data_IF_043179575618
#
_entry.id   IF_043179575618
#
_cell.length_a   1.000
_cell.length_b   1.000
_cell.length_c   1.000
_cell.angle_alpha   90.00
_cell.angle_beta   90.00
_cell.angle_gamma   90.00
#
_symmetry.space_group_name_H-M   'P 1'
#
loop_
_entity.id
_entity.type
_entity.pdbx_description
1 polymer ?
#
# COMPACT_ATOMS: atom_id res chain seq x y z
N UNK A 1 11.22 -20.83 -3.84
CA UNK A 1 12.26 -19.84 -3.52
C UNK A 1 11.74 -18.94 -2.32
N UNK A 2 12.69 -18.70 -1.00
CA UNK A 2 12.33 -17.81 0.11
C UNK A 2 12.98 -16.33 -0.48
N UNK A 3 12.16 -15.29 -0.70
CA UNK A 3 12.11 -14.30 -0.77
C UNK A 3 12.31 -13.16 -0.04
N UNK A 4 13.42 -12.33 0.91
CA UNK A 4 13.28 -11.28 1.82
C UNK A 4 12.42 -9.76 0.94
N UNK A 5 11.68 -9.16 1.46
CA UNK A 5 11.14 -7.82 0.95
C UNK A 5 11.46 -7.35 -0.08
N UNK A 6 12.70 -7.02 0.08
CA UNK A 6 13.72 -6.28 -0.66
C UNK A 6 13.65 -7.09 -1.87
N UNK A 7 14.03 -7.95 -2.02
CA UNK A 7 14.16 -8.88 -3.37
C UNK A 7 12.59 -9.03 -4.04
N UNK A 8 11.65 -9.24 -2.79
CA UNK A 8 10.21 -9.53 -3.71
C UNK A 8 10.02 -8.40 -3.81
N UNK A 9 9.91 -6.69 -3.60
CA UNK A 9 10.14 -5.74 -4.13
C UNK A 9 10.35 -5.71 -5.54
N UNK A 10 12.12 -5.94 -5.74
CA UNK A 10 12.35 -5.49 -6.84
C UNK A 10 11.89 -6.45 -7.36
N UNK A 11 11.32 -7.64 -7.35
CA UNK A 11 10.98 -8.59 -8.47
C UNK A 11 9.63 -8.32 -9.29
N UNK A 12 8.64 -7.75 -8.11
CA UNK A 12 7.69 -7.51 -8.81
C UNK A 12 8.09 -6.13 -9.52
N UNK A 13 8.20 -5.11 -8.78
CA UNK A 13 8.08 -3.47 -9.12
C UNK A 13 9.56 -3.48 -10.37
N UNK A 14 10.13 -4.10 -10.49
CA UNK A 14 11.45 -3.93 -12.02
C UNK A 14 10.59 -4.42 -13.10
N UNK A 15 9.27 -4.70 -13.18
CA UNK A 15 9.01 -5.23 -14.62
C UNK A 15 7.72 -4.08 -14.73
N UNK A 16 7.01 -4.07 -15.88
CA UNK A 16 5.90 -3.82 -15.80
C UNK A 16 4.56 -4.44 -15.59
N UNK A 17 3.69 -4.40 -15.04
CA UNK A 17 2.40 -5.25 -14.03
C UNK A 17 2.00 -6.43 -14.76
N UNK A 18 2.00 -7.53 -14.20
CA UNK A 18 2.02 -8.71 -14.65
C UNK A 18 0.67 -8.78 -14.98
N UNK A 19 -0.46 -9.47 -15.74
CA UNK A 19 -1.88 -10.35 -15.71
C UNK A 19 -2.22 -10.64 -13.85
N UNK A 20 -3.47 -10.19 -13.67
CA UNK A 20 -4.17 -10.42 -12.08
C UNK A 20 -3.85 -11.65 -11.77
N UNK A 21 -3.38 -11.94 -10.48
CA UNK A 21 -2.99 -13.24 -10.15
C UNK A 21 -1.83 -13.76 -10.72
N UNK A 22 -1.01 -13.63 -11.02
CA UNK A 22 0.17 -13.85 -12.41
C UNK A 22 1.16 -14.57 -11.03
N UNK A 23 1.20 -13.71 -9.54
CA UNK A 23 2.10 -14.32 -8.61
C UNK A 23 1.13 -14.77 -7.58
N UNK A 24 1.83 -16.04 -7.19
CA UNK A 24 1.20 -16.30 -6.06
C UNK A 24 1.75 -16.37 -4.89
N UNK A 25 1.96 -15.56 -4.17
CA UNK A 25 2.48 -15.14 -2.65
C UNK A 25 2.15 -16.32 -1.69
N UNK A 26 3.20 -16.80 -0.92
CA UNK A 26 2.49 -17.50 0.42
C UNK A 26 3.35 -16.82 0.89
N UNK A 27 2.84 -16.80 2.04
CA UNK A 27 3.69 -16.64 3.75
C UNK A 27 4.31 -17.75 4.52
N UNK A 28 5.37 -17.67 4.99
CA UNK A 28 6.08 -18.97 5.33
C UNK A 28 5.57 -19.43 6.76
N UNK A 29 5.15 -18.13 7.07
CA UNK A 29 4.37 -18.27 8.90
C UNK A 29 2.67 -18.13 8.60
N UNK A 30 2.30 -18.19 9.45
CA UNK A 30 0.82 -17.97 9.64
C UNK A 30 0.66 -16.48 9.77
N UNK A 31 0.35 -15.55 9.11
CA UNK A 31 0.54 -13.92 9.54
C UNK A 31 -1.13 -14.01 9.77
N UNK A 32 -1.30 -13.07 11.44
CA UNK A 32 -1.97 -12.43 11.78
C UNK A 32 -2.65 -11.36 10.24
N UNK A 33 -4.11 -11.07 10.76
CA UNK A 33 -4.46 -10.40 9.55
C UNK A 33 -4.08 -8.43 9.36
N UNK A 34 -3.54 -8.38 10.61
CA UNK A 34 -2.69 -6.95 11.08
C UNK A 34 -1.27 -7.09 10.35
N UNK A 35 -0.74 -8.15 10.73
CA UNK A 35 1.02 -8.67 9.87
C UNK A 35 1.15 -8.50 8.76
N UNK A 36 -0.32 -8.95 7.76
CA UNK A 36 -0.86 -9.28 6.30
C UNK A 36 -0.85 -7.52 6.07
N UNK A 37 -1.61 -6.90 6.91
CA UNK A 37 -2.17 -5.52 6.40
C UNK A 37 -0.83 -4.60 7.02
N UNK A 38 -0.05 -4.73 7.22
CA UNK A 38 1.28 -4.42 8.22
C UNK A 38 2.37 -4.34 6.55
N UNK A 39 2.37 -5.74 6.58
CA UNK A 39 3.18 -6.13 4.84
C UNK A 39 2.62 -5.55 4.30
N UNK A 40 1.53 -5.26 3.66
CA UNK A 40 1.23 -5.16 2.22
C UNK A 40 1.67 -3.48 2.67
N UNK A 41 1.23 -2.61 3.78
CA UNK A 41 1.97 -1.29 3.63
C UNK A 41 2.90 -1.02 3.19
N UNK A 42 3.87 -1.81 3.52
CA UNK A 42 5.29 -2.05 3.79
C UNK A 42 5.54 -2.28 2.37
N UNK A 43 5.02 -3.45 1.58
CA UNK A 43 5.16 -3.41 0.37
C UNK A 43 4.46 -2.62 -0.81
N UNK A 44 4.14 -1.61 -0.66
CA UNK A 44 3.53 -0.60 -1.08
C UNK A 44 4.62 1.02 -1.14
N UNK A 45 4.90 0.59 0.12
CA UNK A 45 5.99 2.09 0.60
C UNK A 45 7.17 1.38 0.09
N UNK A 46 7.78 0.54 -0.20
CA UNK A 46 9.00 0.25 -0.84
C UNK A 46 8.45 0.43 -3.06
N UNK A 47 7.72 -0.58 -2.92
CA UNK A 47 7.28 -0.29 -4.54
C UNK A 47 7.02 0.97 -4.16
N UNK A 48 6.36 1.50 -4.38
CA UNK A 48 6.51 3.17 -4.19
C UNK A 48 8.01 4.13 -4.38
N UNK A 49 9.01 3.78 -3.64
CA UNK A 49 9.90 4.56 -3.30
C UNK A 49 10.69 4.15 -4.88
N UNK A 50 10.82 2.79 -4.98
CA UNK A 50 11.37 1.78 -6.35
C UNK A 50 10.82 2.70 -7.57
N UNK A 51 9.70 2.90 -7.49
CA UNK A 51 9.14 3.73 -9.11
C UNK A 51 8.72 4.49 -9.20
N UNK A 52 9.19 5.48 -8.18
CA UNK A 52 8.85 7.02 -8.05
C UNK A 52 9.82 7.74 -7.04
N UNK A 53 10.02 7.11 -6.33
CA UNK A 53 11.61 7.25 -5.60
C UNK A 53 12.18 8.92 -6.08
N UNK A 54 12.43 9.59 -5.31
CA UNK A 54 13.35 10.87 -5.48
C UNK A 54 14.25 10.34 -4.31
N UNK A 55 15.53 10.76 -4.27
CA UNK A 55 17.08 10.44 -3.39
C UNK A 55 16.98 11.80 -2.69
N UNK A 56 16.83 12.32 -1.58
CA UNK A 56 16.97 13.84 -0.97
C UNK A 56 18.83 14.01 -1.08
N UNK A 57 19.38 15.28 -0.09
CA UNK A 57 20.32 15.31 -0.14
C UNK A 57 21.32 14.63 1.26
N UNK A 58 20.36 13.71 2.15
CA UNK A 58 20.79 13.19 2.95
C UNK A 58 21.17 11.08 2.79
N UNK A 59 20.84 11.07 1.13
CA UNK A 59 20.74 9.99 0.90
C UNK A 59 19.31 9.30 1.04
N UNK A 60 18.52 9.66 1.69
CA UNK A 60 16.90 9.26 1.66
C UNK A 60 16.00 9.09 0.59
N UNK A 61 15.76 7.73 0.05
CA UNK A 61 14.29 8.12 -1.20
C UNK A 61 13.38 8.25 -0.09
N UNK A 62 12.59 9.27 -0.96
CA UNK A 62 11.29 9.62 -0.73
C UNK A 62 10.33 9.79 -1.70
N UNK A 63 8.68 9.37 -1.62
CA UNK A 63 8.05 9.79 -2.17
C UNK A 63 7.36 10.51 -2.32
N UNK A 64 6.75 11.68 -3.59
CA UNK A 64 5.89 12.72 -3.22
C UNK A 64 4.77 12.10 -3.78
N UNK A 65 3.66 12.07 -3.14
CA UNK A 65 2.33 11.22 -3.25
C UNK A 65 1.34 12.78 -4.23
N UNK A 66 1.59 14.03 -3.83
CA UNK A 66 1.05 14.80 -4.48
C UNK A 66 1.21 15.41 -6.54
N UNK A 67 2.42 14.30 -6.88
CA UNK A 67 2.54 14.71 -8.33
C UNK A 67 2.16 13.22 -8.63
N UNK A 68 1.61 12.18 -7.94
CA UNK A 68 1.26 10.98 -8.76
C UNK A 68 -0.07 11.49 -9.05
N UNK A 69 -0.52 11.46 -10.32
CA UNK A 69 -1.83 11.21 -11.24
C UNK A 69 -2.97 9.85 -11.16
N UNK A 70 -4.23 9.57 -11.53
CA UNK A 70 -4.21 8.51 -12.01
C UNK A 70 -3.51 7.56 -12.48
N UNK A 71 -2.72 7.85 -13.45
CA UNK A 71 -2.11 6.99 -14.15
C UNK A 71 -0.87 6.27 -13.24
N UNK A 72 -0.47 6.67 -12.15
CA UNK A 72 1.04 6.18 -11.56
C UNK A 72 -0.04 5.59 -10.32
N UNK A 73 -1.10 6.05 -9.77
CA UNK A 73 -2.10 5.18 -8.80
C UNK A 73 -2.11 3.77 -9.41
N UNK A 74 -3.01 3.83 -11.01
CA UNK A 74 -3.05 2.75 -11.33
C UNK A 74 -2.16 1.55 -11.56
N UNK A 75 -0.90 2.20 -12.36
CA UNK A 75 -0.10 1.73 -12.31
C UNK A 75 0.49 0.61 -10.83
N UNK A 76 -0.03 1.17 -9.68
CA UNK A 76 0.80 0.75 -8.11
C UNK A 76 -0.84 -0.54 -8.00
N UNK A 77 -1.67 -0.15 -8.78
CA UNK A 77 -2.96 -1.06 -8.46
C UNK A 77 -2.63 -2.32 -8.90
N UNK A 78 -1.98 -1.90 -10.37
CA UNK A 78 -1.89 -3.09 -11.06
C UNK A 78 -0.53 -4.17 -10.89
N UNK A 79 -0.31 -3.70 -9.79
CA UNK A 79 1.49 -4.52 -9.49
C UNK A 79 0.78 -5.30 -8.15
N UNK A 80 0.05 -4.67 -7.59
CA UNK A 80 -0.73 -5.33 -6.15
C UNK A 80 -1.85 -6.20 -7.09
N UNK A 81 -2.76 -5.97 -8.19
CA UNK A 81 -3.35 -7.18 -8.91
C UNK A 81 -2.27 -8.29 -9.19
N UNK A 82 -1.66 -8.07 -9.53
CA UNK A 82 -0.73 -9.40 -10.21
C UNK A 82 -0.43 -10.13 -8.66
N UNK A 83 -0.07 -9.87 -8.08
CA UNK A 83 0.16 -10.41 -6.03
C UNK A 83 -0.87 -10.94 -5.73
N UNK A 84 -2.20 -10.93 -6.39
CA UNK A 84 -3.38 -11.27 -5.53
C UNK A 84 -3.85 -10.24 -4.54
N UNK A 85 -3.58 -9.46 -4.73
CA UNK A 85 -4.25 -7.84 -3.60
C UNK A 85 -5.45 -6.86 -4.47
N UNK A 86 -5.92 -6.36 -3.88
CA UNK A 86 -6.72 -5.28 -4.41
C UNK A 86 -5.48 -4.24 -3.75
N UNK A 87 -5.09 -3.46 -4.17
CA UNK A 87 -5.01 -1.87 -3.42
C UNK A 87 -5.67 -0.78 -3.91
N UNK A 88 -6.52 -0.16 -2.56
CA UNK A 88 -7.62 0.96 -2.88
C UNK A 88 -6.68 2.15 -2.85
N UNK A 89 -7.31 3.30 -3.06
CA UNK A 89 -6.26 4.77 -2.45
C UNK A 89 -7.77 5.73 -2.68
N UNK A 90 -8.45 5.64 -1.38
CA UNK A 90 -9.28 7.38 -1.31
C UNK A 90 -8.78 8.38 -1.33
N UNK A 91 -8.94 9.50 -1.73
CA UNK A 91 -8.17 10.59 -1.72
C UNK A 91 -9.43 11.61 -1.16
N UNK A 92 -9.21 12.25 -0.17
CA UNK A 92 -9.34 13.97 0.18
C UNK A 92 -8.79 15.03 0.62
N UNK A 93 -9.30 16.04 0.65
CA UNK A 93 -8.67 17.38 0.62
C UNK A 93 -8.47 17.45 2.04
N UNK A 94 -7.18 17.47 2.66
CA UNK A 94 -7.24 18.26 4.21
C UNK A 94 -8.05 18.71 4.63
N UNK A 95 -9.40 19.87 4.54
CA UNK A 95 -9.91 20.38 4.68
C UNK A 95 -11.36 19.76 4.94
N UNK A 96 -11.27 18.52 4.80
CA UNK A 96 -12.36 17.02 5.10
C UNK A 96 -11.92 17.19 6.71
N UNK A 97 -10.66 16.58 7.58
CA UNK A 97 -10.35 16.14 8.33
C UNK A 97 -11.32 17.67 9.56
N UNK A 98 -12.04 18.24 9.38
CA UNK A 98 -13.27 19.15 10.02
C UNK A 98 -14.31 18.10 10.21
N UNK A 99 -14.50 17.49 9.36
CA UNK A 99 -15.93 16.48 9.58
C UNK A 99 -15.53 14.68 9.67
N UNK A 100 -14.25 14.66 9.17
CA UNK A 100 -13.57 13.32 9.26
C UNK A 100 -12.30 13.00 10.24
N UNK A 101 -12.17 12.38 10.99
CA UNK A 101 -11.61 12.00 11.93
C UNK A 101 -10.57 10.55 11.57
N UNK A 102 -9.89 10.84 10.24
CA UNK A 102 -9.04 10.32 9.70
C UNK A 102 -8.25 9.23 10.40
N UNK A 103 -7.74 10.38 12.12
CA UNK A 103 -6.73 9.66 12.59
C UNK A 103 -7.44 8.35 13.72
N UNK A 104 -8.57 8.49 13.68
CA UNK A 104 -9.32 6.88 14.30
C UNK A 104 -9.34 6.11 12.84
N UNK A 105 -9.59 6.45 11.64
CA UNK A 105 -9.70 5.35 10.79
C UNK A 105 -8.46 4.79 10.79
N UNK A 106 -7.42 5.04 11.26
CA UNK A 106 -6.15 4.28 11.01
C UNK A 106 -6.16 2.75 11.88
N UNK A 107 -5.90 1.66 10.93
CA UNK A 107 -5.51 0.38 11.54
C UNK A 107 -5.04 0.29 13.05
N UNK A 108 -4.39 1.23 13.47
CA UNK A 108 -3.43 1.31 14.70
C UNK A 108 -4.44 1.92 15.82
N UNK A 109 -5.87 2.20 15.62
CA UNK A 109 -6.36 2.47 16.76
C UNK A 109 -7.85 1.79 16.71
N UNK A 110 -8.04 0.69 15.80
CA UNK A 110 -8.56 -0.79 15.75
C UNK A 110 -8.37 -1.84 16.82
N UNK A 111 -9.44 -2.56 16.81
CA UNK A 111 -8.59 -3.60 17.64
C UNK A 111 -8.94 -4.88 16.60
N UNK A 112 -7.79 -5.37 15.98
CA UNK A 112 -8.15 -6.35 15.35
C UNK A 112 -7.77 -8.11 15.42
N UNK A 113 -8.38 -8.57 14.86
CA UNK A 113 -8.77 -10.18 15.37
C UNK A 113 -8.71 -11.12 13.89
N UNK A 114 -8.93 -12.30 14.00
CA UNK A 114 -9.04 -13.18 13.06
C UNK A 114 -9.62 -13.14 11.97
N UNK A 115 -11.07 -12.58 12.55
CA UNK A 115 -12.18 -12.43 11.46
C UNK A 115 -12.63 -10.98 10.56
N UNK A 116 -10.91 -10.01 11.58
CA UNK A 116 -11.15 -8.67 10.75
C UNK A 116 -11.41 -8.89 9.40
N UNK A 117 -12.39 -8.04 8.47
CA UNK A 117 -11.79 -8.00 6.94
C UNK A 117 -10.60 -7.06 6.72
N UNK A 118 -9.89 -7.20 5.97
CA UNK A 118 -8.68 -6.64 5.45
C UNK A 118 -8.89 -5.34 4.93
N UNK A 119 -10.04 -5.12 4.11
CA UNK A 119 -10.88 -4.19 3.78
C UNK A 119 -11.01 -2.71 4.17
N UNK A 120 -11.14 -3.37 5.85
CA UNK A 120 -11.88 -2.14 6.85
C UNK A 120 -11.12 -2.22 7.34
N UNK A 121 -9.27 -2.16 7.30
CA UNK A 121 -7.79 -1.74 7.76
C UNK A 121 -7.55 -1.03 6.62
N UNK A 122 -7.51 0.77 7.36
CA UNK A 122 -6.91 1.96 6.22
C UNK A 122 -5.62 2.50 7.18
N UNK A 123 -5.47 3.14 6.40
CA UNK A 123 -3.71 3.43 6.63
C UNK A 123 -3.68 5.39 5.97
N UNK A 124 -4.43 6.48 6.69
CA UNK A 124 -4.52 7.51 6.27
C UNK A 124 -2.54 7.96 6.25
N UNK A 125 -3.00 8.77 4.94
CA UNK A 125 -1.10 9.43 4.49
C UNK A 125 -1.47 10.89 4.34
N UNK A 126 -1.23 12.00 5.33
CA UNK A 126 -1.23 12.97 5.28
C UNK A 126 0.01 13.70 3.96
N UNK A 127 -0.37 14.85 2.83
CA UNK A 127 0.78 15.56 2.59
C UNK A 127 -0.45 16.94 2.62
N UNK A 128 0.31 17.96 1.56
CA UNK A 128 -0.01 19.30 2.09
C UNK A 128 -1.61 19.46 2.29
N UNK A 129 -1.78 19.17 1.05
CA UNK A 129 -3.62 19.56 0.30
C UNK A 129 -4.42 18.57 0.60
N UNK A 130 -3.90 17.02 0.48
CA UNK A 130 -4.48 16.08 0.61
C UNK A 130 -4.28 14.99 1.23
N UNK A 131 -5.22 13.94 1.33
CA UNK A 131 -4.93 12.49 2.84
C UNK A 131 -5.51 11.24 1.50
N UNK A 132 -4.55 10.63 1.53
CA UNK A 132 -4.31 9.78 0.85
C UNK A 132 -4.67 8.17 2.08
N UNK A 133 -5.96 7.85 1.62
CA UNK A 133 -6.47 6.84 2.88
C UNK A 133 -6.03 5.75 1.86
N UNK A 134 -5.44 5.16 2.62
CA UNK A 134 -4.76 3.19 1.82
C UNK A 134 -5.95 2.21 1.88
N UNK A 135 -5.97 0.91 1.75
CA UNK A 135 -6.73 -0.16 2.43
C UNK A 135 -6.15 -1.37 1.09
N UNK A 136 -6.81 -2.76 2.11
CA UNK A 136 -6.41 -3.74 0.50
C UNK A 136 -7.36 -4.37 0.97
N UNK A 137 -7.78 -5.38 -0.58
CA UNK A 137 -8.51 -6.36 -0.23
C UNK A 137 -8.14 -7.63 -1.13
N UNK A 138 -8.59 -8.78 -1.13
CA UNK A 138 -8.27 -9.87 -1.99
C UNK A 138 -8.82 -9.96 -2.80
N UNK A 139 -8.22 -10.11 -4.15
CA UNK A 139 -8.57 -10.47 -5.57
C UNK A 139 -8.83 -11.39 -5.42
N UNK A 140 -10.50 -11.51 -5.15
CA UNK A 140 -11.37 -12.96 -5.19
C UNK A 140 -11.58 -13.36 -6.49
#
# INVERSE_FOLDING_TARGET
MELELEELVNNIFNRQPQPKKSFQLQFIENLSVKEVFEFLITFFTEGAKYKYGTENSDGKTTVDLSKWTQKELKIMEEHFASVFFKLNVEIYETSKSKHINFNLMSYRKQVIGKNTPLNTLKFPLYTQNTIYVISFDYLV
#
